data_IF_576080335989
#
_entry.id   IF_576080335989
#
_cell.length_a   1.000
_cell.length_b   1.000
_cell.length_c   1.000
_cell.angle_alpha   90.00
_cell.angle_beta   90.00
_cell.angle_gamma   90.00
#
_symmetry.space_group_name_H-M   'P 1'
#
loop_
_entity.id
_entity.type
_entity.pdbx_description
1 polymer ?
#
# COMPACT_ATOMS: atom_id res chain seq x y z
N UNK A 1 -2.11 -0.29 12.32
CA UNK A 1 -2.60 0.05 10.60
C UNK A 1 -2.29 -0.67 10.32
N UNK A 2 -2.91 -1.10 8.97
CA UNK A 2 -2.98 -1.79 7.87
C UNK A 2 -2.92 -1.33 6.69
N UNK A 3 -1.70 -1.50 5.67
CA UNK A 3 -1.84 -0.83 4.31
C UNK A 3 -2.03 -2.07 3.47
N UNK A 4 -3.07 -1.81 2.19
CA UNK A 4 -3.07 -3.27 1.61
C UNK A 4 -3.14 -2.15 -0.11
N UNK A 5 -1.81 -2.58 -0.81
CA UNK A 5 -1.97 -2.11 -1.93
C UNK A 5 -2.28 -3.05 -3.05
N UNK A 6 -2.79 -2.53 -4.12
CA UNK A 6 -3.31 -3.48 -5.39
C UNK A 6 -3.21 -2.85 -6.28
N UNK A 7 -3.30 -3.21 -7.23
CA UNK A 7 -3.24 -2.81 -8.87
C UNK A 7 -3.95 -0.99 -8.93
N UNK A 8 -4.79 -1.21 -8.87
CA UNK A 8 -5.95 -0.12 -8.54
C UNK A 8 -6.44 0.32 -7.89
N UNK A 9 -5.86 0.02 -6.13
CA UNK A 9 -6.48 0.67 -5.27
C UNK A 9 -5.58 0.56 -4.12
N UNK A 10 -5.97 0.98 -3.15
CA UNK A 10 -5.28 1.34 -1.98
C UNK A 10 -6.59 0.84 -0.46
N UNK A 11 -5.74 -0.44 -0.01
CA UNK A 11 -7.23 -0.53 1.35
C UNK A 11 -6.24 0.09 2.58
N UNK A 12 -6.98 0.83 3.55
CA UNK A 12 -5.98 0.89 5.19
C UNK A 12 -7.32 0.79 6.06
N UNK A 13 -6.80 -0.21 6.95
CA UNK A 13 -7.10 -0.98 8.13
C UNK A 13 -6.68 -0.20 9.27
N UNK A 14 -7.67 0.85 10.16
CA UNK A 14 -6.61 1.50 11.27
C UNK A 14 -7.82 2.08 12.13
N UNK A 15 -7.58 2.79 12.92
CA UNK A 15 -8.03 3.62 13.54
C UNK A 15 -8.28 4.87 13.15
N UNK A 16 -9.98 5.61 13.08
CA UNK A 16 -10.18 6.58 11.78
C UNK A 16 -9.08 7.55 11.96
N UNK A 17 -8.46 8.29 12.70
CA UNK A 17 -7.56 9.85 13.03
C UNK A 17 -6.06 8.75 12.37
N UNK A 18 -5.66 7.71 12.32
CA UNK A 18 -4.28 7.56 12.19
C UNK A 18 -4.71 7.52 10.38
N UNK A 19 -6.17 6.48 10.19
CA UNK A 19 -6.19 6.83 8.49
C UNK A 19 -5.67 8.69 7.82
N UNK A 20 -6.59 9.18 8.36
CA UNK A 20 -6.54 10.54 8.22
C UNK A 20 -5.31 11.59 8.45
N UNK A 21 -3.83 10.46 9.36
CA UNK A 21 -2.93 11.28 9.36
C UNK A 21 -2.10 10.52 8.16
N UNK A 22 -2.33 9.34 7.64
CA UNK A 22 -1.88 8.70 7.00
C UNK A 22 -1.59 8.68 5.52
N UNK A 23 -2.83 9.83 5.32
CA UNK A 23 -3.60 10.01 4.24
C UNK A 23 -2.79 11.57 4.02
N UNK A 24 -2.68 12.53 4.70
CA UNK A 24 -2.00 13.55 4.76
C UNK A 24 -0.52 13.14 4.81
N UNK A 25 -0.21 12.65 4.95
CA UNK A 25 1.18 12.22 4.63
C UNK A 25 1.83 11.90 3.01
N UNK A 26 0.89 10.77 2.85
CA UNK A 26 1.09 10.41 1.60
C UNK A 26 0.69 11.30 -0.02
N UNK A 27 -0.23 12.36 0.82
CA UNK A 27 -0.81 13.40 -0.30
C UNK A 27 0.49 14.34 -0.37
N UNK A 28 1.90 14.63 0.46
CA UNK A 28 2.84 15.44 0.17
C UNK A 28 4.11 14.45 -0.42
N UNK A 29 3.93 13.57 -0.20
CA UNK A 29 5.12 12.45 -0.95
C UNK A 29 4.29 12.06 -2.56
N UNK A 30 2.97 11.90 -2.55
CA UNK A 30 2.82 11.41 -4.12
C UNK A 30 2.23 12.68 -4.64
N UNK A 31 1.66 12.94 -5.75
CA UNK A 31 0.59 13.69 -6.40
C UNK A 31 -0.78 13.14 -6.72
N UNK A 32 -0.18 11.98 -7.02
CA UNK A 32 -1.55 10.72 -7.44
C UNK A 32 -1.80 9.59 -6.42
N UNK A 33 -3.16 9.32 -6.87
CA UNK A 33 -3.19 7.93 -5.88
C UNK A 33 -1.98 6.63 -7.21
N UNK A 34 -2.46 7.23 -7.82
CA UNK A 34 -1.49 5.88 -9.25
C UNK A 34 -0.35 6.05 -9.05
N UNK A 35 0.80 7.27 -8.59
CA UNK A 35 1.93 7.25 -7.89
C UNK A 35 2.37 6.52 -7.21
N UNK A 36 1.68 6.85 -6.00
CA UNK A 36 1.78 6.15 -4.48
C UNK A 36 1.46 4.27 -4.90
N UNK A 37 0.74 3.73 -6.18
CA UNK A 37 0.29 2.69 -6.11
C UNK A 37 1.97 1.71 -6.30
N UNK A 38 2.03 3.03 -7.08
CA UNK A 38 3.42 2.61 -8.50
C UNK A 38 5.30 2.59 -7.82
N UNK A 39 4.42 3.51 -6.36
CA UNK A 39 5.89 3.60 -5.99
C UNK A 39 5.96 2.44 -5.11
N UNK A 40 7.49 3.07 -4.19
CA UNK A 40 8.22 1.97 -3.89
C UNK A 40 7.47 1.20 -2.26
N UNK A 41 6.68 1.54 -1.82
CA UNK A 41 5.44 0.63 -1.20
C UNK A 41 4.75 0.25 -1.75
N UNK A 42 4.31 0.10 -2.84
CA UNK A 42 3.20 -0.47 -3.90
C UNK A 42 3.77 -1.84 -4.68
N UNK A 43 5.34 -1.98 -4.42
CA UNK A 43 5.87 -2.85 -5.23
C UNK A 43 5.83 -3.74 -3.51
N UNK A 44 5.15 -4.81 -3.40
CA UNK A 44 4.60 -5.63 -2.81
C UNK A 44 5.68 -6.83 -2.85
N UNK A 45 6.62 -7.47 -1.97
CA UNK A 45 7.25 -8.54 -2.50
C UNK A 45 6.72 -9.71 -2.88
N UNK A 46 6.94 -9.90 -4.36
CA UNK A 46 5.67 -11.22 -5.11
C UNK A 46 6.34 -12.23 -3.58
N UNK A 47 5.41 -13.42 -3.20
CA UNK A 47 5.93 -14.12 -2.21
C UNK A 47 5.67 -15.17 -3.29
N UNK A 48 7.13 -16.01 -4.04
CA UNK A 48 6.65 -16.75 -4.72
C UNK A 48 6.56 -17.97 -3.98
N UNK A 49 6.04 -18.76 -4.57
CA UNK A 49 5.20 -19.46 -3.68
C UNK A 49 5.90 -20.71 -3.33
N UNK A 50 5.54 -21.22 -2.26
CA UNK A 50 6.14 -22.18 -1.81
C UNK A 50 5.26 -23.68 -2.62
N UNK A 51 6.20 -23.48 -3.29
CA UNK A 51 6.09 -24.79 -4.73
C UNK A 51 7.47 -25.57 -4.81
N UNK A 52 7.95 -25.76 -3.76
CA UNK A 52 9.48 -27.26 -4.24
C UNK A 52 9.49 -27.87 -2.57
N UNK A 53 9.58 -28.91 -3.12
CA UNK A 53 9.66 -29.94 -1.53
C UNK A 53 7.97 -30.77 -0.91
N UNK A 54 7.32 -30.99 -1.89
CA UNK A 54 6.35 -32.19 -1.95
C UNK A 54 7.90 -33.33 -2.11
#
# INVERSE_FOLDING_TARGET
MKIYIKEKSITMVGKPWQIKSMIKQYMQQYETVEEWIQGPEGKQPKKDHLRLLS
#
